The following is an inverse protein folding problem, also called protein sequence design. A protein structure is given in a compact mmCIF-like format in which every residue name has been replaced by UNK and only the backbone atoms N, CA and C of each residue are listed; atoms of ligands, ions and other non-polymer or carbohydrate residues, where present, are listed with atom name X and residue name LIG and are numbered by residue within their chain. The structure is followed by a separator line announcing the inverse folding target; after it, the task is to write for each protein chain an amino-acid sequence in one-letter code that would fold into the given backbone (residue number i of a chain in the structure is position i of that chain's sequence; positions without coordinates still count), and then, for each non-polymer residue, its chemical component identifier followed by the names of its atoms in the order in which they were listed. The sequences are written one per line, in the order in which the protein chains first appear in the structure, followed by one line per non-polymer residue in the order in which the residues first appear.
data_IF_216469978802
#
_entry.id   IF_216469978802
#
_cell.length_a   1.000
_cell.length_b   1.000
_cell.length_c   1.000
_cell.angle_alpha   90.00
_cell.angle_beta   90.00
_cell.angle_gamma   90.00
#
_symmetry.space_group_name_H-M   'P 1'
#
loop_
_entity.id
_entity.type
_entity.pdbx_description
1 polymer ?
#
# COMPACT_ATOMS: atom_id res chain seq x y z
N UNK A 1 26.75 -21.48 -40.85
CA UNK A 1 25.96 -20.63 -40.31
C UNK A 1 26.16 -19.75 -39.26
N UNK A 2 26.08 -18.24 -39.58
CA UNK A 2 27.02 -17.05 -38.63
C UNK A 2 27.07 -17.33 -37.22
N UNK A 3 27.78 -16.83 -36.37
CA UNK A 3 26.93 -16.31 -34.66
C UNK A 3 25.71 -15.77 -34.69
N UNK A 4 25.65 -14.66 -35.54
CA UNK A 4 24.27 -14.03 -35.33
C UNK A 4 23.39 -14.54 -35.58
N UNK A 5 23.59 -15.51 -36.58
CA UNK A 5 22.10 -16.92 -37.07
C UNK A 5 22.21 -17.57 -35.90
N UNK A 6 23.01 -18.43 -35.33
CA UNK A 6 22.75 -18.81 -33.82
C UNK A 6 21.98 -18.04 -32.97
N UNK A 7 22.22 -16.64 -32.64
CA UNK A 7 21.78 -15.65 -31.72
C UNK A 7 20.70 -15.69 -31.80
N UNK A 8 19.96 -15.41 -33.18
CA UNK A 8 18.84 -14.95 -33.22
C UNK A 8 17.73 -16.10 -33.42
N UNK A 9 18.26 -17.36 -33.38
CA UNK A 9 17.49 -18.84 -33.48
C UNK A 9 17.70 -19.54 -31.82
N UNK A 10 17.63 -18.53 -30.42
CA UNK A 10 17.55 -18.36 -29.62
C UNK A 10 16.31 -18.93 -29.04
N UNK A 11 16.37 -20.28 -28.54
CA UNK A 11 14.82 -21.06 -28.44
C UNK A 11 14.24 -20.01 -27.02
N UNK A 12 12.93 -19.63 -27.09
CA UNK A 12 12.52 -18.61 -26.25
C UNK A 12 12.37 -19.60 -25.38
N UNK A 13 12.64 -20.64 -24.31
CA UNK A 13 12.45 -21.29 -23.35
C UNK A 13 13.69 -20.91 -22.78
N UNK A 14 15.08 -20.80 -23.44
CA UNK A 14 16.10 -20.09 -22.68
C UNK A 14 15.83 -18.52 -21.96
N UNK A 15 15.17 -17.99 -22.69
CA UNK A 15 14.51 -16.44 -22.88
C UNK A 15 13.51 -16.28 -21.25
N UNK A 16 12.67 -17.59 -21.27
CA UNK A 16 11.60 -17.87 -19.70
C UNK A 16 12.37 -17.84 -18.85
N UNK A 17 13.35 -19.22 -18.73
CA UNK A 17 14.33 -19.60 -17.92
C UNK A 17 15.25 -18.87 -17.11
N UNK A 18 15.12 -17.67 -18.38
CA UNK A 18 16.29 -16.38 -17.69
C UNK A 18 15.65 -15.03 -16.85
N UNK A 19 14.70 -15.56 -17.47
CA UNK A 19 13.24 -14.51 -16.93
C UNK A 19 12.98 -15.31 -15.48
N UNK A 20 12.59 -16.23 -15.37
CA UNK A 20 12.18 -17.23 -14.08
C UNK A 20 13.58 -16.91 -13.31
N UNK A 21 14.36 -16.93 -13.69
CA UNK A 21 16.10 -16.85 -12.59
C UNK A 21 15.82 -15.44 -11.99
N UNK A 22 15.70 -14.15 -12.64
CA UNK A 22 15.35 -13.08 -12.55
C UNK A 22 14.30 -12.47 -11.91
N UNK A 23 13.46 -13.25 -11.40
CA UNK A 23 12.41 -12.97 -10.78
C UNK A 23 12.50 -13.87 -9.38
N UNK A 24 12.92 -15.08 -9.51
CA UNK A 24 13.12 -15.91 -8.36
C UNK A 24 14.10 -15.46 -7.45
N UNK A 25 15.28 -15.34 -8.23
CA UNK A 25 16.59 -14.94 -7.15
C UNK A 25 16.48 -13.88 -6.24
N UNK A 26 15.83 -12.50 -6.34
CA UNK A 26 15.60 -11.36 -5.85
C UNK A 26 14.01 -12.02 -4.88
N UNK A 27 13.42 -12.55 -4.86
CA UNK A 27 12.55 -12.88 -4.18
C UNK A 27 12.99 -14.16 -2.78
N UNK A 28 14.23 -14.77 -3.15
CA UNK A 28 15.07 -15.84 -2.21
C UNK A 28 15.82 -15.27 -1.43
N UNK A 29 16.68 -14.01 -2.22
CA UNK A 29 17.50 -13.56 -1.64
C UNK A 29 17.03 -11.79 -1.86
N UNK A 30 16.60 -10.84 -1.02
CA UNK A 30 16.51 -9.83 -1.88
C UNK A 30 17.60 -8.66 -1.95
N UNK A 31 18.04 -8.09 -3.11
CA UNK A 31 18.94 -7.01 -3.04
C UNK A 31 18.99 -6.18 -2.82
N UNK A 32 18.42 -5.24 -2.31
CA UNK A 32 17.62 -3.73 -1.74
C UNK A 32 18.54 -2.83 -2.72
N UNK A 33 17.59 -2.97 -3.84
CA UNK A 33 18.16 -2.33 -4.84
C UNK A 33 17.83 -0.56 -4.22
N UNK A 34 18.38 0.60 -4.34
CA UNK A 34 17.94 1.95 -3.83
C UNK A 34 16.99 2.13 -5.10
N UNK A 35 15.61 2.36 -3.62
CA UNK A 35 14.34 2.93 -4.03
C UNK A 35 14.36 5.16 -4.29
N UNK A 36 14.24 5.59 -5.55
CA UNK A 36 13.98 7.01 -5.20
C UNK A 36 12.73 7.17 -4.78
N UNK A 37 13.08 8.16 -3.46
CA UNK A 37 11.29 8.73 -2.98
C UNK A 37 10.90 9.50 -4.06
N UNK A 38 9.57 9.71 -4.16
CA UNK A 38 8.66 10.77 -4.59
C UNK A 38 8.18 11.42 -3.54
N UNK A 39 7.69 13.04 -3.88
CA UNK A 39 7.36 14.03 -3.62
C UNK A 39 5.86 13.27 -3.23
N UNK A 40 5.09 12.84 -3.88
CA UNK A 40 3.59 12.51 -3.89
C UNK A 40 3.61 11.29 -2.64
N UNK A 41 4.68 10.47 -2.45
CA UNK A 41 4.88 9.60 -1.27
C UNK A 41 5.43 10.16 -0.06
N UNK A 42 6.63 11.01 -0.39
CA UNK A 42 6.69 12.03 0.91
C UNK A 42 5.89 12.57 1.65
N UNK A 43 4.39 12.75 1.00
CA UNK A 43 3.66 13.99 1.65
C UNK A 43 2.76 13.20 2.46
N UNK A 44 2.17 12.19 1.50
CA UNK A 44 1.61 11.11 2.94
C UNK A 44 2.35 10.60 4.24
N UNK A 45 3.57 10.46 3.96
CA UNK A 45 4.44 10.35 5.57
C UNK A 45 4.69 11.23 6.23
N UNK A 46 4.51 12.33 5.65
CA UNK A 46 5.14 13.89 6.31
C UNK A 46 3.20 13.90 7.40
N UNK A 47 2.14 14.11 6.44
CA UNK A 47 0.88 14.06 6.99
C UNK A 47 0.83 13.39 8.52
N UNK A 48 1.24 11.45 7.97
CA UNK A 48 0.92 11.05 9.40
C UNK A 48 1.83 11.40 10.12
N UNK A 49 3.32 11.57 10.31
CA UNK A 49 4.24 12.08 11.23
C UNK A 49 3.65 13.45 12.18
N UNK A 50 2.94 14.02 11.05
CA UNK A 50 2.45 15.31 11.85
C UNK A 50 1.48 14.95 12.73
N UNK A 51 0.52 14.19 12.78
CA UNK A 51 -0.70 13.94 13.17
C UNK A 51 -0.33 13.60 15.28
N UNK A 52 -0.95 14.24 15.92
CA UNK A 52 -1.49 13.72 17.12
C UNK A 52 -1.42 12.38 17.47
N UNK A 53 -0.95 11.56 18.54
CA UNK A 53 -1.02 10.80 18.67
C UNK A 53 -2.79 10.76 19.28
N UNK A 54 -3.69 9.47 18.63
CA UNK A 54 -5.07 9.63 19.11
C UNK A 54 -5.74 10.28 18.26
N UNK A 55 -5.21 10.81 16.55
CA UNK A 55 -5.62 10.95 15.36
C UNK A 55 -6.46 9.99 14.67
N UNK A 56 -7.58 10.36 14.20
CA UNK A 56 -8.26 9.47 13.60
C UNK A 56 -8.05 9.41 11.99
N UNK A 57 -7.69 8.31 11.25
CA UNK A 57 -7.23 8.22 10.37
C UNK A 57 -8.07 6.99 9.67
N UNK A 58 -9.20 7.03 8.57
CA UNK A 58 -10.17 6.44 7.80
C UNK A 58 -8.58 5.81 6.31
N UNK A 59 -8.90 4.38 6.49
CA UNK A 59 -8.28 3.58 5.12
C UNK A 59 -9.08 3.21 4.40
N UNK A 60 -9.80 3.38 3.11
CA UNK A 60 -10.40 2.61 2.30
C UNK A 60 -9.79 1.39 1.61
N UNK A 61 -10.38 0.61 1.43
CA UNK A 61 -9.41 -0.83 0.79
C UNK A 61 -10.18 -1.36 -0.24
N UNK A 62 -10.44 -0.40 -1.84
CA UNK A 62 -11.03 -0.62 -2.57
C UNK A 62 -10.40 -1.49 -4.09
N UNK A 63 -10.16 -2.53 -4.25
CA UNK A 63 -9.78 -3.33 -5.03
C UNK A 63 -9.57 -4.45 -5.09
N UNK A 64 -9.95 -5.38 -5.79
CA UNK A 64 -10.20 -6.62 -6.28
C UNK A 64 -8.97 -7.70 -6.38
N UNK A 65 -8.92 -8.78 -5.86
CA UNK A 65 -7.41 -9.83 -5.88
C UNK A 65 -6.39 -9.39 -6.85
N UNK A 66 -6.89 -9.46 -8.03
CA UNK A 66 -5.99 -9.02 -9.42
C UNK A 66 -4.99 -8.11 -8.58
N UNK A 67 -5.35 -7.01 -8.28
CA UNK A 67 -4.71 -5.85 -7.63
C UNK A 67 -3.75 -5.78 -6.36
N UNK A 68 -4.13 -7.43 -5.83
CA UNK A 68 -3.53 -7.48 -4.48
C UNK A 68 -1.89 -7.26 -4.52
N UNK A 69 -1.09 -7.90 -5.44
CA UNK A 69 0.50 -7.86 -5.46
C UNK A 69 1.33 -6.77 -5.34
N UNK A 70 0.03 -5.29 -5.68
CA UNK A 70 0.85 -3.79 -5.63
C UNK A 70 0.14 -3.16 -4.29
N UNK A 71 -0.90 -3.65 -3.97
CA UNK A 71 -1.96 -2.39 -3.41
C UNK A 71 -1.46 -3.30 -1.94
N UNK A 72 -1.68 -4.78 -1.72
CA UNK A 72 -1.70 -4.94 -0.42
C UNK A 72 -0.57 -4.48 0.43
N UNK A 73 0.69 -4.41 -0.13
CA UNK A 73 2.28 -4.20 0.34
C UNK A 73 2.08 -2.59 0.64
N UNK A 74 1.16 -1.53 0.30
CA UNK A 74 1.21 -0.48 0.42
C UNK A 74 0.23 0.03 1.66
N UNK A 75 -1.49 -0.87 1.94
CA UNK A 75 -1.78 -0.70 3.09
C UNK A 75 -1.20 -1.52 4.61
N UNK A 76 -0.63 -2.51 4.14
CA UNK A 76 0.19 -2.49 5.30
C UNK A 76 1.41 -1.85 5.77
N UNK A 77 2.05 -1.24 5.03
CA UNK A 77 2.72 -0.39 5.27
C UNK A 77 2.19 0.73 5.66
N UNK A 78 0.86 1.27 5.13
CA UNK A 78 0.14 2.55 5.97
C UNK A 78 -0.09 1.75 7.31
N UNK A 79 -0.37 0.95 7.89
CA UNK A 79 -1.20 0.27 8.64
C UNK A 79 -0.06 0.60 10.19
N UNK A 80 0.92 -0.15 9.33
CA UNK A 80 2.23 -0.08 10.18
C UNK A 80 2.29 1.29 10.69
N UNK A 81 2.17 2.16 10.08
CA UNK A 81 2.48 3.44 10.29
C UNK A 81 2.00 4.41 11.27
N UNK A 82 0.69 4.14 10.73
CA UNK A 82 -0.70 4.72 11.38
C UNK A 82 -0.48 3.51 13.03
N UNK A 83 -0.62 2.73 13.34
CA UNK A 83 0.00 2.11 14.67
C UNK A 83 0.94 2.35 15.50
N UNK A 84 2.40 2.70 14.63
CA UNK A 84 4.08 3.20 15.44
C UNK A 84 3.23 4.43 15.87
N UNK A 85 2.58 5.41 15.04
CA UNK A 85 2.27 6.77 15.33
C UNK A 85 0.92 6.41 16.64
N UNK A 86 0.33 5.58 17.60
CA UNK A 86 -0.48 5.26 17.74
C UNK A 86 -2.21 6.16 17.57
N UNK A 87 -1.93 5.93 16.45
CA UNK A 87 -3.21 6.68 15.50
C UNK A 87 -4.76 6.06 15.53
N UNK A 88 -5.79 6.37 15.35
CA UNK A 88 -7.08 5.44 15.70
C UNK A 88 -7.29 5.36 14.55
N UNK A 89 -7.24 3.79 14.21
CA UNK A 89 -7.50 3.34 12.67
C UNK A 89 -8.83 2.92 12.12
N UNK A 90 -9.58 3.46 11.43
CA UNK A 90 -11.03 3.06 10.83
C UNK A 90 -10.39 2.29 9.47
N UNK A 91 -11.05 1.15 9.11
CA UNK A 91 -10.63 0.50 7.85
C UNK A 91 -12.06 0.57 7.28
N UNK A 92 -12.48 0.45 6.23
CA UNK A 92 -13.41 -0.45 5.44
C UNK A 92 -13.19 -0.45 3.85
N UNK A 93 -14.34 -1.33 3.25
CA UNK A 93 -14.00 -1.12 1.66
C UNK A 93 -15.52 -0.48 1.14
N UNK A 94 -15.45 -0.06 -0.36
CA UNK A 94 -16.56 -0.01 -0.99
C UNK A 94 -16.76 -0.91 -2.53
N UNK A 95 -15.58 -1.62 -2.08
CA UNK A 95 -15.24 -2.60 -3.31
C UNK A 95 -15.35 -4.41 -2.59
N UNK A 96 -16.71 -4.82 -2.98
CA UNK A 96 -17.05 -6.32 -2.47
C UNK A 96 -15.78 -7.10 -2.48
N UNK A 97 -15.20 -7.66 -3.70
CA UNK A 97 -13.87 -8.40 -3.57
C UNK A 97 -12.40 -7.60 -2.57
N UNK A 98 -13.06 -6.41 -1.99
CA UNK A 98 -11.47 -6.58 -1.35
C UNK A 98 -12.08 -6.36 0.31
N UNK A 99 -12.92 -7.41 0.59
CA UNK A 99 -13.60 -7.38 2.28
C UNK A 99 -12.52 -7.72 2.77
N UNK A 100 -12.46 -9.45 2.19
CA UNK A 100 -11.55 -9.95 2.28
C UNK A 100 -9.64 -9.88 2.62
N UNK A 101 -9.50 -9.10 1.61
CA UNK A 101 -8.06 -8.58 1.61
C UNK A 101 -7.39 -7.02 2.72
N UNK A 102 -9.10 -6.76 2.98
CA UNK A 102 -8.60 -5.55 3.57
C UNK A 102 -8.52 -6.28 5.70
N UNK A 103 -9.15 -7.18 5.62
CA UNK A 103 -9.32 -7.78 6.75
C UNK A 103 -8.08 -8.75 7.13
N UNK A 104 -7.74 -9.11 6.02
CA UNK A 104 -6.22 -9.77 6.39
C UNK A 104 -4.89 -9.02 6.41
N UNK A 105 -5.15 -7.97 5.80
CA UNK A 105 -3.87 -7.10 5.88
C UNK A 105 -3.82 -6.27 7.09
N UNK A 106 -5.56 -6.35 8.07
CA UNK A 106 -5.42 -5.45 9.17
C UNK A 106 -4.92 -6.70 10.38
N UNK A 107 -5.17 -7.88 10.49
CA UNK A 107 -5.28 -8.96 10.82
C UNK A 107 -3.64 -9.29 11.30
N UNK A 108 -3.12 -9.41 10.20
CA UNK A 108 -1.67 -9.30 9.77
C UNK A 108 -0.96 -8.62 10.64
N UNK A 109 -1.28 -7.43 10.42
CA UNK A 109 -0.48 -5.94 11.07
C UNK A 109 -0.56 -6.04 12.55
N UNK A 110 -2.12 -6.10 13.06
CA UNK A 110 -2.55 -5.95 14.04
C UNK A 110 -2.00 -7.28 15.38
N UNK A 111 -1.57 -8.72 14.17
CA UNK A 111 -0.85 -9.47 15.21
C UNK A 111 0.63 -9.67 15.09
N UNK A 112 1.31 -9.08 14.10
CA UNK A 112 2.85 -8.33 14.41
C UNK A 112 3.02 -7.28 15.32
N UNK A 113 2.41 -5.91 15.92
CA UNK A 113 1.88 -5.20 17.06
C UNK A 113 2.34 -6.39 18.06
N UNK A 114 0.88 -6.82 18.15
CA UNK A 114 0.68 -7.41 19.48
C UNK A 114 1.82 -8.78 19.98
N UNK A 115 2.08 -9.23 18.81
CA UNK A 115 3.29 -10.20 18.86
C UNK A 115 4.99 -9.07 19.18
N UNK A 116 5.05 -8.35 18.68
CA UNK A 116 6.51 -7.38 19.07
C UNK A 116 6.16 -7.11 20.46
N UNK A 117 5.06 -6.45 20.57
CA UNK A 117 4.45 -6.15 21.93
C UNK A 117 5.05 -7.34 23.13
N UNK A 118 4.51 -8.25 23.00
CA UNK A 118 4.78 -9.46 24.17
C UNK A 118 6.15 -10.26 24.20
N UNK A 119 6.88 -10.14 23.02
CA UNK A 119 8.36 -10.26 22.60
C UNK A 119 9.07 -9.25 23.40
N UNK A 120 8.98 -7.84 22.80
CA UNK A 120 9.53 -7.24 23.70
C UNK A 120 9.39 -6.72 25.51
N UNK A 121 8.28 -7.32 26.09
CA UNK A 121 7.97 -7.16 27.24
C UNK A 121 8.55 -8.77 28.01
N UNK A 122 8.53 -9.68 27.22
CA UNK A 122 9.09 -11.00 27.63
C UNK A 122 10.78 -10.73 27.53
N UNK A 123 11.42 -10.45 26.42
CA UNK A 123 12.93 -9.88 26.14
C UNK A 123 13.45 -8.74 27.10
N UNK A 124 13.02 -7.84 26.85
CA UNK A 124 13.70 -6.59 27.42
C UNK A 124 13.31 -5.77 28.65
N UNK A 125 11.66 -6.97 29.36
CA UNK A 125 11.22 -6.02 30.19
C UNK A 125 10.21 -4.47 30.38
N UNK A 126 9.28 -4.81 31.64
CA UNK A 126 8.38 -3.40 31.28
C UNK A 126 8.96 -1.93 31.19
N UNK A 127 10.12 -1.69 31.80
CA UNK A 127 11.01 -0.32 31.79
C UNK A 127 11.07 0.12 30.39
N UNK A 128 11.66 -0.82 29.40
CA UNK A 128 11.82 -0.97 27.41
C UNK A 128 10.43 -0.60 27.05
N UNK A 129 9.19 -1.41 27.91
CA UNK A 129 8.26 -1.31 27.07
C UNK A 129 7.46 -0.07 27.15
N UNK A 130 7.08 0.65 28.32
CA UNK A 130 6.65 1.62 28.43
C UNK A 130 7.15 2.64 28.31
N UNK A 131 8.50 2.51 27.60
CA UNK A 131 8.99 3.93 26.92
C UNK A 131 8.46 3.76 25.83
N UNK A 132 8.81 2.92 25.16
CA UNK A 132 8.78 2.18 23.66
C UNK A 132 6.93 2.52 23.58
N UNK A 133 6.16 1.81 24.32
CA UNK A 133 4.64 1.54 24.11
C UNK A 133 3.86 2.59 24.38
N UNK A 134 4.51 3.39 25.42
CA UNK A 134 3.49 4.48 26.42
C UNK A 134 2.75 3.60 27.18
N UNK A 135 2.49 2.27 27.43
CA UNK A 135 1.78 1.68 28.26
C UNK A 135 2.23 0.36 28.51
N UNK A 136 2.00 0.08 29.97
CA UNK A 136 2.12 -1.21 29.85
C UNK A 136 1.02 -1.98 30.26
N UNK A 137 0.86 -3.34 29.64
CA UNK A 137 -0.47 -4.28 29.54
C UNK A 137 -0.14 -5.94 29.99
N UNK A 138 -0.80 -6.51 30.18
CA UNK A 138 -0.51 -7.89 31.16
C UNK A 138 0.21 -8.67 29.54
N UNK A 139 0.94 -9.78 29.94
CA UNK A 139 1.44 -10.85 28.98
C UNK A 139 0.30 -11.10 28.31
N UNK A 140 -1.06 -11.19 28.49
CA UNK A 140 -1.98 -11.95 28.02
C UNK A 140 -3.16 -10.56 27.40
N UNK A 141 -2.37 -9.79 27.26
CA UNK A 141 -3.30 -8.70 27.08
C UNK A 141 -2.93 -8.43 25.68
N UNK A 142 -3.45 -7.74 24.65
CA UNK A 142 -3.15 -7.26 23.20
C UNK A 142 -2.90 -5.49 22.98
N UNK A 143 -2.14 -5.47 22.77
CA UNK A 143 -1.63 -4.09 23.16
C UNK A 143 -2.38 -3.37 21.72
N UNK A 144 -3.20 -3.75 20.47
CA UNK A 144 -4.00 -2.92 20.07
C UNK A 144 -5.19 -3.80 20.38
N UNK A 145 -5.81 -2.95 20.50
CA UNK A 145 -7.11 -3.52 21.32
C UNK A 145 -8.45 -2.25 20.02
N UNK A 146 -9.01 -4.04 19.55
CA UNK A 146 -10.24 -3.90 18.74
C UNK A 146 -11.22 -3.03 19.22
N UNK A 147 -12.16 -1.95 19.06
CA UNK A 147 -13.17 -0.93 18.72
C UNK A 147 -12.31 0.08 19.93
N UNK A 148 -10.90 0.31 19.81
CA UNK A 148 -10.41 1.67 20.78
C UNK A 148 -9.42 1.95 20.32
N UNK A 149 -8.57 1.30 19.42
CA UNK A 149 -7.13 1.57 18.90
C UNK A 149 -7.91 1.13 17.33
N UNK A 150 -7.98 0.03 16.50
CA UNK A 150 -8.61 0.11 15.09
C UNK A 150 -9.85 -0.49 15.13
N UNK A 151 -10.69 -0.62 14.05
CA UNK A 151 -11.80 -0.96 13.63
C UNK A 151 -11.88 -1.58 12.71
N UNK A 152 -12.62 -2.37 11.72
CA UNK A 152 -12.85 -2.92 10.60
C UNK A 152 -14.24 -2.50 10.31
N UNK A 153 -14.99 -1.75 9.06
CA UNK A 153 -16.47 -1.62 9.41
C UNK A 153 -16.82 -2.71 8.12
N UNK A 154 -16.10 -3.44 7.02
CA UNK A 154 -15.97 -4.42 6.45
C UNK A 154 -16.97 -3.80 5.47
N UNK A 155 -17.50 -4.43 4.05
CA UNK A 155 -18.04 -3.59 2.49
C UNK A 155 -19.60 -2.76 2.90
N UNK A 156 -19.62 -1.96 2.12
CA UNK A 156 -21.23 -1.42 1.66
C UNK A 156 -21.46 -0.97 0.70
N UNK A 157 -22.48 -2.00 -0.04
CA UNK A 157 -22.71 -1.08 -1.64
C UNK A 157 -23.04 0.36 -1.51
N UNK A 158 -22.48 1.04 -2.71
CA UNK A 158 -23.39 2.51 -3.15
C UNK A 158 -22.28 3.02 -2.19
N UNK A 159 -21.24 3.30 -3.65
CA UNK A 159 -20.21 4.68 -3.15
C UNK A 159 -20.39 5.93 -3.00
N UNK A 160 -21.03 6.65 -3.65
CA UNK A 160 -22.26 8.39 -2.96
C UNK A 160 -22.75 8.01 -2.07
N UNK A 161 -23.32 7.20 -1.68
CA UNK A 161 -24.42 6.92 -0.50
C UNK A 161 -23.92 6.90 0.73
N UNK A 162 -23.33 5.53 0.80
CA UNK A 162 -22.05 5.55 1.69
C UNK A 162 -21.38 6.58 2.26
N UNK A 163 -20.33 7.21 1.23
CA UNK A 163 -19.62 8.42 1.39
C UNK A 163 -20.60 9.60 2.24
N UNK A 164 -21.50 9.98 2.10
CA UNK A 164 -22.55 10.70 2.49
C UNK A 164 -23.12 10.24 3.46
N UNK A 165 -23.37 9.18 3.43
CA UNK A 165 -24.02 8.89 4.91
C UNK A 165 -22.68 8.37 6.32
N UNK A 166 -21.59 8.40 6.06
CA UNK A 166 -20.47 8.80 6.69
C UNK A 166 -19.94 9.90 6.71
N UNK A 167 -20.57 11.12 6.08
CA UNK A 167 -20.55 12.56 6.06
C UNK A 167 -21.60 13.06 7.35
N UNK A 168 -22.47 12.19 7.70
CA UNK A 168 -23.78 12.23 8.66
C UNK A 168 -23.56 11.52 9.51
N UNK A 169 -22.92 10.26 9.71
CA UNK A 169 -23.02 9.32 10.73
C UNK A 169 -21.81 7.81 10.69
N UNK A 170 -20.89 7.87 11.10
CA UNK A 170 -20.03 6.38 11.18
C UNK A 170 -21.14 5.47 11.61
N UNK A 171 -21.53 5.49 12.49
CA UNK A 171 -22.65 3.93 13.40
C UNK A 171 -23.74 4.51 13.07
N UNK A 172 -24.32 4.92 12.63
CA UNK A 172 -25.98 4.74 11.44
C UNK A 172 -25.19 4.27 9.82
N UNK A 173 -24.26 4.50 9.47
CA UNK A 173 -24.18 3.93 8.29
C UNK A 173 -23.25 2.55 8.33
N UNK A 174 -22.63 2.25 9.32
CA UNK A 174 -22.34 0.71 9.80
C UNK A 174 -22.81 0.89 11.28
N UNK A 175 -23.68 0.06 11.29
CA UNK A 175 -24.56 -0.32 12.63
C UNK A 175 -23.51 -1.18 13.36
N UNK A 176 -22.44 -2.37 13.00
CA UNK A 176 -22.58 -3.38 13.24
C UNK A 176 -20.77 -2.99 12.12
N UNK A 177 -20.10 -3.56 13.43
CA UNK A 177 -18.70 -3.70 12.13
C UNK A 177 -18.69 -5.41 11.29
N UNK A 178 -17.68 -5.65 10.90
CA UNK A 178 -16.97 -6.53 9.95
C UNK A 178 -17.51 -7.61 10.70
N UNK A 179 -16.98 -7.98 12.10
CA UNK A 179 -17.41 -8.63 13.06
C UNK A 179 -18.55 -8.91 13.79
N UNK A 180 -19.38 -8.26 13.36
CA UNK A 180 -21.14 -8.30 13.89
C UNK A 180 -20.95 -7.41 15.21
N UNK A 181 -19.97 -6.70 15.92
CA UNK A 181 -20.32 -6.07 16.91
C UNK A 181 -20.87 -4.86 16.45
N UNK A 182 -21.93 -4.10 17.68
CA UNK A 182 -22.18 -2.55 17.66
C UNK A 182 -20.99 -1.93 17.04
N UNK A 183 -21.53 -1.02 16.52
CA UNK A 183 -20.19 -0.22 15.88
C UNK A 183 -20.57 1.06 17.25
N UNK A 184 -21.58 1.36 17.75
CA UNK A 184 -22.20 2.48 18.38
C UNK A 184 -21.50 2.61 20.31
N UNK A 185 -21.57 0.99 20.47
CA UNK A 185 -20.26 0.43 21.41
C UNK A 185 -18.61 0.57 21.64
N UNK A 186 -18.32 0.99 20.45
CA UNK A 186 -16.72 1.02 20.14
C UNK A 186 -16.52 2.18 20.28
N UNK A 187 -15.15 2.15 21.39
CA UNK A 187 -14.76 3.51 22.04
C UNK A 187 -14.24 4.51 20.94
N UNK A 188 -13.53 4.08 20.29
CA UNK A 188 -13.10 4.74 18.41
C UNK A 188 -14.15 5.97 18.26
N UNK A 189 -15.34 5.42 18.62
CA UNK A 189 -16.45 6.33 17.71
C UNK A 189 -17.28 7.37 17.98
N UNK A 190 -16.43 7.42 19.90
CA UNK A 190 -16.75 8.67 20.76
C UNK A 190 -16.31 10.17 20.32
N UNK A 191 -15.02 9.81 19.44
CA UNK A 191 -14.75 11.69 19.40
C UNK A 191 -14.72 11.89 17.80
N UNK A 192 -14.94 10.73 16.76
CA UNK A 192 -15.58 10.24 15.58
C UNK A 192 -16.73 10.25 14.98
N UNK A 193 -17.39 10.95 15.01
CA UNK A 193 -18.90 10.78 14.30
C UNK A 193 -19.11 11.21 13.34
N UNK A 194 -18.18 11.57 12.49
CA UNK A 194 -18.62 11.63 11.05
C UNK A 194 -17.35 12.31 10.08
N UNK A 195 -17.47 12.08 8.93
CA UNK A 195 -16.06 12.30 7.81
C UNK A 195 -15.47 13.41 7.89
N UNK A 196 -16.38 14.48 9.20
CA UNK A 196 -15.49 16.04 9.49
C UNK A 196 -14.74 16.04 10.72
N UNK A 197 -14.58 14.69 11.39
CA UNK A 197 -13.88 14.40 12.36
C UNK A 197 -12.47 13.66 11.78
N UNK A 198 -12.67 13.35 10.51
CA UNK A 198 -11.47 12.94 10.03
C UNK A 198 -10.31 13.76 10.10
N UNK A 199 -8.91 13.67 10.50
CA UNK A 199 -7.39 14.26 10.03
C UNK A 199 -6.68 13.62 9.38
N UNK A 200 -7.04 12.14 8.66
CA UNK A 200 -6.73 11.78 7.52
C UNK A 200 -7.80 10.74 6.72
N UNK A 201 -7.85 10.64 5.56
CA UNK A 201 -8.47 9.43 4.84
C UNK A 201 -7.34 9.30 3.78
N UNK A 202 -7.43 8.03 3.59
CA UNK A 202 -5.86 7.21 1.97
C UNK A 202 -6.99 6.28 1.77
N UNK A 203 -7.41 6.34 0.38
CA UNK A 203 -7.74 5.45 -0.46
C UNK A 203 -6.96 4.29 -0.69
N UNK A 204 -7.24 3.55 -0.77
CA UNK A 204 -6.05 2.24 -1.44
C UNK A 204 -7.05 1.54 -2.56
N UNK A 205 -6.72 1.79 -3.97
CA UNK A 205 -7.81 1.55 -5.23
C UNK A 205 -7.16 0.98 -6.14
N UNK A 206 -7.89 0.30 -6.98
CA UNK A 206 -7.97 -0.40 -8.12
C UNK A 206 -9.28 -0.12 -9.37
N UNK A 207 -10.12 0.80 -8.22
CA UNK A 207 -11.32 1.15 -8.91
C UNK A 207 -11.43 2.63 -9.13
N UNK A 208 -12.80 3.32 -9.36
CA UNK A 208 -12.90 4.57 -9.63
C UNK A 208 -13.55 5.04 -7.91
N UNK A 209 -13.06 4.51 -7.26
CA UNK A 209 -13.31 4.53 -5.64
C UNK A 209 -12.46 6.23 -4.77
N UNK A 210 -11.31 6.13 -5.68
CA UNK A 210 -10.70 7.31 -5.09
C UNK A 210 -11.25 8.78 -5.37
N UNK A 211 -11.86 8.61 -7.09
CA UNK A 211 -13.08 10.03 -7.19
C UNK A 211 -14.26 10.04 -6.68
N UNK A 212 -14.62 8.85 -6.30
CA UNK A 212 -15.73 9.15 -5.46
C UNK A 212 -15.34 9.78 -4.00
N UNK A 213 -14.30 9.50 -3.18
CA UNK A 213 -13.78 10.29 -2.15
C UNK A 213 -13.54 11.17 -2.56
N UNK A 214 -13.30 12.16 -3.67
CA UNK A 214 -13.07 13.35 -3.66
C UNK A 214 -13.90 14.20 -3.94
N UNK A 215 -14.36 13.65 -4.44
CA UNK A 215 -16.55 13.86 -4.57
C UNK A 215 -17.21 14.42 -3.87
N UNK A 216 -17.66 13.21 -3.46
CA UNK A 216 -18.82 13.28 -2.13
C UNK A 216 -18.25 13.35 -0.85
N UNK A 217 -17.24 12.93 -0.57
CA UNK A 217 -16.48 13.41 0.72
C UNK A 217 -15.66 14.21 1.31
N UNK A 218 -13.93 14.55 0.46
CA UNK A 218 -13.13 16.09 0.53
C UNK A 218 -13.15 16.50 0.03
N UNK A 219 -14.11 16.96 -0.65
CA UNK A 219 -14.66 18.44 -1.17
C UNK A 219 -16.00 18.56 -0.48
N UNK A 220 -17.06 18.07 0.33
CA UNK A 220 -17.50 18.15 1.31
C UNK A 220 -17.08 18.86 2.58
N UNK A 221 -16.76 17.69 3.45
CA UNK A 221 -16.29 17.64 4.78
C UNK A 221 -14.75 17.78 4.85
N UNK A 222 -13.92 18.20 3.70
CA UNK A 222 -12.60 19.13 3.85
C UNK A 222 -11.53 18.51 4.68
N UNK A 223 -11.34 16.94 5.08
CA UNK A 223 -10.59 16.38 5.94
C UNK A 223 -9.26 15.99 4.65
N UNK A 224 -7.67 15.66 5.06
CA UNK A 224 -6.80 15.73 4.03
C UNK A 224 -7.19 14.50 3.33
N UNK A 225 -6.65 14.10 1.77
CA UNK A 225 -6.63 13.02 1.72
C UNK A 225 -5.63 12.47 0.96
N UNK A 226 -4.93 11.31 0.64
CA UNK A 226 -3.92 10.34 0.01
C UNK A 226 -4.57 9.37 -0.35
N UNK A 227 -3.91 8.93 -1.94
CA UNK A 227 -4.23 7.85 -2.02
C UNK A 227 -3.76 6.30 -2.92
N UNK A 228 -3.63 5.50 -2.70
CA UNK A 228 -2.57 4.61 -3.71
C UNK A 228 -3.27 3.83 -4.62
N UNK A 229 -2.81 3.64 -5.37
CA UNK A 229 -3.31 3.18 -6.94
C UNK A 229 -2.49 2.48 -7.31
N UNK A 230 -3.13 1.18 -8.72
CA UNK A 230 -2.05 0.11 -9.27
C UNK A 230 -1.40 1.50 -10.44
N UNK A 231 0.08 0.93 -10.67
CA UNK A 231 0.81 1.90 -11.40
C UNK A 231 0.30 2.09 -12.89
N UNK A 232 -0.53 1.15 -13.20
CA UNK A 232 -1.23 1.71 -14.52
C UNK A 232 -2.56 3.05 -14.16
N UNK A 233 -2.74 3.10 -13.35
CA UNK A 233 -3.90 4.22 -12.78
C UNK A 233 -3.21 5.47 -12.04
N UNK A 234 -2.31 5.45 -11.36
CA UNK A 234 -1.54 6.61 -11.36
C UNK A 234 -1.30 7.92 -12.04
N UNK A 235 -1.22 7.80 -13.56
CA UNK A 235 -1.41 8.92 -14.19
C UNK A 235 -2.79 9.38 -14.22
N UNK A 236 -3.79 8.83 -13.88
CA UNK A 236 -5.20 9.01 -13.58
C UNK A 236 -5.42 10.75 -12.76
N UNK A 237 -4.72 10.19 -11.49
CA UNK A 237 -4.97 10.92 -10.38
C UNK A 237 -3.63 12.28 -10.07
N UNK A 238 -2.52 12.45 -10.86
CA UNK A 238 -1.95 13.64 -11.44
C UNK A 238 -2.56 15.03 -11.29
N UNK A 239 -3.35 14.95 -12.10
CA UNK A 239 -4.49 16.14 -11.95
C UNK A 239 -4.70 16.57 -10.71
N UNK A 240 -5.65 15.67 -9.62
CA UNK A 240 -5.99 15.50 -8.44
C UNK A 240 -4.64 16.15 -7.11
N UNK A 241 -3.54 15.57 -7.94
CA UNK A 241 -2.24 15.87 -6.96
C UNK A 241 -2.13 17.74 -7.19
N UNK A 242 -2.11 17.88 -8.36
CA UNK A 242 -1.56 19.33 -8.83
C UNK A 242 -3.11 20.25 -8.69
N UNK A 243 -3.89 20.20 -8.11
CA UNK A 243 -5.16 20.92 -7.56
C UNK A 243 -5.19 20.82 -6.39
N UNK A 244 -4.42 20.34 -5.62
CA UNK A 244 -4.43 19.91 -4.41
C UNK A 244 -5.47 19.81 -3.36
N UNK A 245 -6.43 18.45 -4.55
CA UNK A 245 -7.27 17.52 -3.72
C UNK A 245 -6.96 16.53 -3.00
N UNK A 246 -5.72 16.06 -4.15
CA UNK A 246 -5.03 15.01 -3.16
C UNK A 246 -3.73 15.78 -2.76
N UNK A 247 -3.18 15.51 -0.98
CA UNK A 247 -2.16 15.44 -1.03
C UNK A 247 -0.85 14.72 -0.62
N UNK A 248 -0.94 13.28 -1.66
CA UNK A 248 -0.22 13.00 -1.90
C UNK A 248 -0.58 11.34 -2.85
N UNK A 249 0.21 10.28 -3.15
CA UNK A 249 -0.24 9.21 -4.19
C UNK A 249 0.93 8.46 -3.67
N UNK A 250 0.55 6.83 -3.85
CA UNK A 250 1.68 6.04 -3.97
C UNK A 250 1.07 5.66 -5.50
N UNK A 251 2.10 5.16 -6.04
CA UNK A 251 1.88 4.43 -7.22
C UNK A 251 2.44 3.15 -7.58
N UNK A 252 2.06 2.33 -7.89
CA UNK A 252 1.94 0.53 -7.96
C UNK A 252 2.50 -0.21 -6.91
N UNK A 253 3.10 -0.47 -7.31
CA UNK A 253 4.52 -1.45 -6.86
C UNK A 253 5.57 -0.65 -5.71
N UNK A 254 5.88 0.35 -6.68
CA UNK A 254 7.28 1.50 -6.64
C UNK A 254 6.55 2.34 -5.46
N UNK A 255 5.47 2.27 -5.49
CA UNK A 255 4.69 3.90 -4.30
C UNK A 255 4.74 3.18 -2.60
N UNK A 256 4.65 1.38 -2.93
CA UNK A 256 4.88 0.49 -2.01
C UNK A 256 6.01 0.66 -1.58
N UNK A 257 7.10 0.39 -2.28
CA UNK A 257 8.46 0.52 -1.86
C UNK A 257 8.63 1.74 -1.28
N UNK A 258 8.46 2.19 -1.77
CA UNK A 258 9.16 3.67 -1.15
C UNK A 258 8.18 4.24 0.33
N UNK A 259 7.29 3.91 0.46
CA UNK A 259 6.80 3.70 2.13
C UNK A 259 7.25 3.42 2.53
N UNK A 260 7.26 1.90 2.48
CA UNK A 260 8.65 0.92 3.13
C UNK A 260 9.66 0.73 3.70
N UNK A 261 10.45 1.67 2.58
CA UNK A 261 11.91 2.42 2.81
C UNK A 261 11.57 3.60 4.00
N UNK A 262 10.26 4.54 3.97
CA UNK A 262 10.43 5.40 5.11
C UNK A 262 9.67 5.08 6.32
N UNK A 263 8.95 4.11 6.66
CA UNK A 263 8.63 3.18 7.50
C UNK A 263 9.89 2.52 8.38
N UNK A 264 11.25 2.38 7.82
CA UNK A 264 12.41 1.45 7.75
C UNK A 264 13.69 2.44 8.02
N UNK A 265 13.51 3.27 7.43
CA UNK A 265 14.46 4.51 7.92
C UNK A 265 13.93 5.52 8.79
N UNK A 266 13.24 5.37 9.18
CA UNK A 266 12.28 6.73 10.65
C UNK A 266 11.89 4.85 11.97
N UNK A 267 12.74 3.94 11.53
CA UNK A 267 13.32 3.01 12.80
C UNK A 267 11.47 2.11 13.44
N UNK A 268 10.56 2.37 12.61
CA UNK A 268 8.71 2.11 12.50
C UNK A 268 9.10 0.29 12.40
N UNK A 269 10.06 0.28 11.65
CA UNK A 269 10.30 -1.70 10.98
C UNK A 269 11.18 -1.16 10.74
N UNK A 270 11.61 -3.02 11.33
CA UNK A 270 12.92 -3.32 10.83
C UNK A 270 13.64 -3.97 9.78
N UNK A 271 12.73 -4.70 9.01
CA UNK A 271 12.76 -5.37 7.49
C UNK A 271 11.60 -4.72 6.54
N UNK A 272 12.79 -4.47 5.46
CA UNK A 272 11.68 -4.34 4.10
C UNK A 272 10.44 -5.27 3.53
N UNK A 273 9.72 -4.41 3.58
CA UNK A 273 8.56 -5.52 3.27
C UNK A 273 8.59 -5.99 1.62
N UNK A 274 7.21 -6.77 1.58
CA UNK A 274 7.14 -7.54 -0.01
C UNK A 274 7.08 -6.07 -1.25
N UNK A 275 7.01 -5.29 -0.77
CA UNK A 275 6.85 -4.35 -1.90
C UNK A 275 8.57 -4.22 -2.50
N UNK A 276 9.18 -3.89 -1.37
CA UNK A 276 10.65 -3.85 -1.93
C UNK A 276 11.67 -4.80 -2.36
N UNK A 277 11.13 -6.10 -2.09
CA UNK A 277 11.40 -7.03 -2.78
C UNK A 277 10.70 -7.45 -4.13
N UNK A 278 9.99 -7.29 -4.02
CA UNK A 278 8.76 -7.68 -5.76
C UNK A 278 9.50 -6.43 -6.44
N UNK A 279 9.67 -4.96 -5.86
CA UNK A 279 10.64 -4.34 -6.67
C UNK A 279 12.43 -4.44 -7.38
N UNK A 280 12.78 -5.36 -6.38
CA UNK A 280 14.21 -5.78 -6.66
C UNK A 280 13.77 -6.98 -7.88
N UNK A 281 13.11 -7.45 -7.91
CA UNK A 281 12.34 -8.26 -9.21
C UNK A 281 11.98 -8.06 -10.28
N UNK A 282 11.33 -6.76 -9.87
CA UNK A 282 10.27 -5.82 -11.53
C UNK A 282 11.72 -5.20 -11.90
N UNK A 283 12.79 -4.30 -11.79
CA UNK A 283 13.37 -3.86 -11.93
C UNK A 283 14.82 -4.71 -12.78
N UNK A 284 15.31 -6.26 -11.95
CA UNK A 284 16.04 -6.72 -12.85
C UNK A 284 15.38 -7.23 -13.94
N UNK A 285 13.95 -7.74 -13.94
CA UNK A 285 12.98 -8.01 -15.20
C UNK A 285 12.95 -7.41 -16.41
N UNK A 286 12.92 -5.85 -16.34
CA UNK A 286 12.85 -4.79 -16.82
C UNK A 286 13.87 -4.47 -17.24
N UNK A 287 15.34 -4.64 -16.76
CA UNK A 287 16.60 -4.13 -17.14
C UNK A 287 16.93 -5.55 -18.26
N UNK A 288 16.89 -6.31 -17.91
CA UNK A 288 17.18 -7.87 -18.88
C UNK A 288 16.18 -7.67 -20.14
N UNK A 289 14.70 -7.12 -19.95
CA UNK A 289 14.20 -7.09 -20.96
C UNK A 289 14.87 -6.09 -21.83
N UNK A 290 14.81 -4.47 -21.80
CA UNK A 290 15.52 -4.10 -22.36
C UNK A 290 16.96 -4.29 -22.86
N UNK A 291 17.54 -4.84 -22.26
CA UNK A 291 18.96 -5.63 -22.69
C UNK A 291 19.04 -6.46 -23.84
N UNK A 292 17.61 -7.36 -23.20
CA UNK A 292 17.39 -8.49 -25.08
C UNK A 292 17.05 -7.65 -25.69
N UNK A 293 15.88 -6.32 -25.97
CA UNK A 293 15.58 -6.14 -26.77
C UNK A 293 16.81 -4.91 -27.42
N UNK A 294 17.29 -4.18 -27.07
CA UNK A 294 18.20 -4.08 -27.75
C UNK A 294 19.69 -4.62 -28.21
N UNK A 295 19.74 -5.92 -27.53
CA UNK A 295 20.86 -7.14 -28.51
C UNK A 295 19.69 -7.59 -30.09
N UNK A 296 18.71 -7.96 -29.79
CA UNK A 296 18.28 -8.06 -30.69
C UNK A 296 17.99 -7.28 -32.25
N UNK A 297 17.46 -6.35 -31.58
CA UNK A 297 17.78 -5.03 -32.53
C UNK A 297 18.78 -4.67 -33.61
N UNK A 298 20.02 -5.03 -32.53
CA UNK A 298 21.25 -4.58 -33.21
C UNK A 298 21.75 -5.59 -33.95
N UNK A 299 21.31 -6.55 -33.74
CA UNK A 299 21.70 -8.14 -34.43
C UNK A 299 20.80 -7.92 -35.78
N UNK A 300 19.40 -7.51 -35.61
CA UNK A 300 18.60 -7.48 -36.64
C UNK A 300 18.96 -6.52 -37.48
N UNK A 301 19.57 -5.18 -37.60
CA UNK A 301 20.11 -4.59 -38.44
C UNK A 301 21.24 -4.66 -38.96
N UNK A 302 22.07 -5.80 -37.88
CA UNK A 302 23.26 -5.85 -38.99
C UNK A 302 23.31 -6.95 -40.17
N UNK A 303 22.03 -7.79 -39.55
CA UNK A 303 21.57 -8.91 -40.76
C UNK A 303 21.17 -8.45 -41.95
N UNK A 304 20.57 -7.35 -41.14
CA UNK A 304 19.49 -6.49 -42.76
C UNK A 304 20.52 -5.69 -43.71
N UNK A 305 21.25 -5.05 -42.95
CA UNK A 305 22.63 -4.28 -44.03
C UNK A 305 23.30 -5.27 -44.50
N UNK A 306 23.82 -6.90 -44.08
CA UNK A 306 24.00 -7.84 -44.97
C UNK A 306 23.41 -8.08 -46.26
N UNK A 307 22.38 -8.47 -45.52
CA UNK A 307 21.69 -8.82 -47.05
C UNK A 307 21.33 -7.53 -47.77
N UNK A 308 21.53 -6.45 -48.32
CA UNK A 308 21.38 -5.66 -49.14
C UNK A 308 19.87 -4.61 -48.80
N UNK A 309 19.29 -5.35 -48.03
CA UNK A 309 18.37 -4.80 -48.04
C UNK A 309 17.85 -3.03 -47.30
N UNK A 310 17.71 -2.11 -47.92
CA UNK A 310 17.85 -0.77 -47.20
C UNK A 310 16.86 -0.67 -46.43
N UNK A 311 17.16 0.16 -45.32
CA UNK A 311 16.16 -0.17 -44.01
C UNK A 311 15.85 1.61 -44.43
N UNK A 312 14.22 1.16 -44.71
CA UNK A 312 13.15 2.33 -44.71
C UNK A 312 13.00 2.17 -42.65
N UNK A 313 13.41 3.82 -42.14
CA UNK A 313 13.00 4.20 -41.28
C UNK A 313 11.64 4.91 -41.31
#
# INVERSE_FOLDING_TARGET
MSFYDKLLKIDRRWIYLLVAIAVIVPLLKPLRLPVTLTEPAENIFKKIETLPEGSHVLISVDFAPSSEPELKPMIVALYRHCFAKKLKLVTMTLEAAGAALAEDALSITVNEFNANYRDDLAQKGEEYVLDKYGVLKGADEDYLVKGEDYTYLGYKAGYALVVLGLGDSFTNTFSKDYSGEATSSQPIFKDMKSLSDLDLMIDIASTAAVEMWITYGKERYKFDMGAGCTAVSATQYYPFLNSGQLLGLLGGLKGAAEYEKMIVDAGYWVKPGLATTGMDAQSIVHFLTVVIVIITNFFYLIRKRRAGEKTNF
#
